data_IF_549066783900
#
_entry.id   IF_549066783900
#
_cell.length_a   1.000
_cell.length_b   1.000
_cell.length_c   1.000
_cell.angle_alpha   90.00
_cell.angle_beta   90.00
_cell.angle_gamma   90.00
#
_symmetry.space_group_name_H-M   'P 1'
#
loop_
_entity.id
_entity.type
_entity.pdbx_description
1 polymer ?
#
# COMPACT_ATOMS: atom_id res chain seq x y z
N UNK A 1 12.56 33.79 -52.50
CA UNK A 1 12.95 32.28 -52.09
C UNK A 1 13.21 32.20 -50.84
N UNK A 2 14.84 32.30 -50.88
CA UNK A 2 15.20 32.57 -49.28
C UNK A 2 14.87 32.65 -48.40
N UNK A 3 13.48 33.65 -47.92
CA UNK A 3 13.12 34.02 -47.00
C UNK A 3 11.92 32.82 -46.57
N UNK A 4 11.58 32.20 -47.51
CA UNK A 4 10.13 30.91 -47.25
C UNK A 4 10.75 30.34 -46.66
N UNK A 5 12.02 29.32 -46.84
CA UNK A 5 12.76 28.14 -46.28
C UNK A 5 13.14 28.43 -45.12
N UNK A 6 13.57 29.74 -44.68
CA UNK A 6 14.00 30.20 -43.25
C UNK A 6 12.62 29.98 -42.25
N UNK A 7 11.08 30.31 -42.96
CA UNK A 7 9.85 30.34 -42.21
C UNK A 7 9.39 28.84 -41.35
N UNK A 8 9.49 28.31 -42.94
CA UNK A 8 9.57 26.53 -42.99
C UNK A 8 10.66 25.76 -41.59
N UNK A 9 11.82 26.12 -41.59
CA UNK A 9 12.83 25.55 -40.90
C UNK A 9 12.04 25.93 -39.49
N UNK A 10 12.12 27.20 -39.14
CA UNK A 10 11.04 27.85 -38.09
C UNK A 10 10.13 27.59 -37.12
N UNK A 11 9.63 27.23 -38.25
CA UNK A 11 8.06 25.98 -37.89
C UNK A 11 8.36 24.18 -37.60
N UNK A 12 9.12 24.05 -38.10
CA UNK A 12 9.93 22.67 -37.72
C UNK A 12 10.47 22.49 -36.74
N UNK A 13 11.46 23.14 -36.18
CA UNK A 13 11.55 23.61 -34.56
C UNK A 13 10.91 24.11 -33.29
N UNK A 14 9.80 24.85 -34.14
CA UNK A 14 9.20 25.26 -32.67
C UNK A 14 8.49 24.16 -32.51
N UNK A 15 7.83 23.44 -33.31
CA UNK A 15 6.79 21.92 -33.03
C UNK A 15 7.76 21.07 -32.60
N UNK A 16 8.82 20.37 -32.67
CA UNK A 16 9.31 20.02 -32.04
C UNK A 16 9.94 20.04 -30.75
N UNK A 17 9.93 21.55 -29.96
CA UNK A 17 10.25 22.37 -29.04
C UNK A 17 9.00 22.17 -28.67
N UNK A 18 7.82 22.37 -29.09
CA UNK A 18 6.45 22.16 -28.35
C UNK A 18 6.21 20.78 -27.78
N UNK A 19 6.72 19.60 -28.61
CA UNK A 19 6.44 18.38 -28.59
C UNK A 19 7.09 17.51 -27.36
N UNK A 20 8.68 18.47 -27.25
CA UNK A 20 9.61 17.81 -26.03
C UNK A 20 9.18 18.55 -25.00
N UNK A 21 8.61 19.62 -25.40
CA UNK A 21 8.04 20.40 -23.52
C UNK A 21 6.87 19.76 -22.72
N UNK A 22 5.90 19.15 -23.90
CA UNK A 22 4.46 18.65 -23.74
C UNK A 22 4.75 17.72 -22.95
N UNK A 23 6.12 17.03 -23.82
CA UNK A 23 6.23 14.81 -23.38
C UNK A 23 6.92 15.03 -21.77
N UNK A 24 7.65 15.96 -21.74
CA UNK A 24 8.37 16.52 -20.18
C UNK A 24 7.76 17.02 -19.53
N UNK A 25 6.48 17.90 -19.58
CA UNK A 25 5.44 18.09 -18.41
C UNK A 25 4.28 17.03 -18.07
N UNK A 26 4.27 16.09 -18.90
CA UNK A 26 3.57 15.20 -19.31
C UNK A 26 3.61 14.29 -18.38
N UNK A 27 5.24 13.81 -18.43
CA UNK A 27 6.15 12.93 -17.72
C UNK A 27 6.09 13.35 -16.51
N UNK A 28 6.63 14.81 -15.65
CA UNK A 28 6.50 15.00 -14.71
C UNK A 28 5.53 15.30 -13.92
N UNK A 29 4.36 15.33 -14.88
CA UNK A 29 3.04 15.35 -13.97
C UNK A 29 2.52 13.96 -13.32
N UNK A 30 2.93 13.24 -14.31
CA UNK A 30 2.53 11.52 -13.80
C UNK A 30 3.53 11.15 -13.11
N UNK A 31 5.00 11.88 -12.66
CA UNK A 31 5.82 11.16 -11.84
C UNK A 31 5.37 12.05 -10.44
N UNK A 32 5.00 12.80 -10.67
CA UNK A 32 4.42 13.75 -9.21
C UNK A 32 3.26 13.16 -8.47
N UNK A 33 1.52 12.63 -9.54
CA UNK A 33 0.58 12.10 -9.16
C UNK A 33 1.31 10.31 -8.43
N UNK A 34 1.75 9.93 -9.41
CA UNK A 34 2.40 8.38 -8.38
C UNK A 34 2.84 8.92 -7.53
N UNK A 35 4.22 9.65 -7.09
CA UNK A 35 4.61 9.85 -5.60
C UNK A 35 3.89 10.34 -4.43
N UNK A 36 3.16 11.24 -5.16
CA UNK A 36 2.18 11.69 -4.33
C UNK A 36 1.44 11.01 -3.45
N UNK A 37 0.56 10.04 -4.35
CA UNK A 37 0.14 8.66 -4.01
C UNK A 37 0.51 7.53 -3.49
N UNK A 38 1.70 7.13 -3.84
CA UNK A 38 2.22 5.94 -2.73
C UNK A 38 2.81 6.49 -2.08
N UNK A 39 3.47 7.79 -1.60
CA UNK A 39 3.52 8.29 -0.63
C UNK A 39 2.60 8.75 0.37
N UNK A 40 1.06 9.06 -0.07
CA UNK A 40 0.46 9.21 1.18
C UNK A 40 -0.53 7.43 1.04
N UNK A 41 -0.35 6.31 0.30
CA UNK A 41 -0.94 5.12 0.90
C UNK A 41 0.56 4.69 2.12
N UNK A 42 1.92 4.74 1.77
CA UNK A 42 2.60 4.50 2.43
C UNK A 42 2.16 5.19 3.74
N UNK A 43 2.73 6.14 4.03
CA UNK A 43 2.29 7.36 5.42
C UNK A 43 0.91 6.13 6.18
N UNK A 44 -0.28 6.02 4.94
CA UNK A 44 -1.57 5.86 5.84
C UNK A 44 -1.48 4.17 6.56
N UNK A 45 -0.27 3.16 5.69
CA UNK A 45 0.01 1.76 6.38
C UNK A 45 0.67 1.85 7.47
N UNK A 46 1.93 3.30 7.30
CA UNK A 46 2.82 2.87 8.75
C UNK A 46 1.75 3.38 9.85
N UNK A 47 0.57 4.52 9.59
CA UNK A 47 0.13 4.99 10.97
C UNK A 47 -0.87 3.93 10.83
N UNK A 48 -1.45 3.53 10.71
CA UNK A 48 -2.78 2.43 10.25
C UNK A 48 -1.91 1.51 11.10
N UNK A 49 -0.66 0.68 10.70
CA UNK A 49 -0.06 -0.39 11.62
C UNK A 49 0.70 -0.13 12.98
N UNK A 50 0.69 1.34 12.88
CA UNK A 50 1.96 2.02 14.27
C UNK A 50 0.77 2.17 15.52
N UNK A 51 -0.84 2.10 14.66
CA UNK A 51 -1.64 2.16 15.68
C UNK A 51 -1.70 0.94 16.40
N UNK A 52 -2.30 0.26 15.59
CA UNK A 52 -2.34 -1.75 16.04
C UNK A 52 -1.74 -2.14 16.85
N UNK A 53 -0.26 -1.31 16.27
CA UNK A 53 0.44 -2.23 17.64
C UNK A 53 0.76 -1.22 18.74
N UNK A 54 0.53 -0.59 18.58
CA UNK A 54 0.60 0.35 19.85
C UNK A 54 -0.74 0.11 21.11
N UNK A 55 -1.78 -0.04 20.46
CA UNK A 55 -3.03 -0.79 20.80
C UNK A 55 -2.93 -2.24 21.86
N UNK A 56 -2.02 -3.47 21.04
CA UNK A 56 -1.61 -4.59 20.99
C UNK A 56 -0.63 -4.43 22.19
N UNK A 57 0.45 -3.67 22.20
CA UNK A 57 1.34 -2.96 22.96
C UNK A 57 0.39 -2.50 25.05
N UNK A 58 -0.60 -1.07 24.88
CA UNK A 58 -1.26 -1.45 25.47
C UNK A 58 -2.34 -2.31 26.41
N UNK A 59 -3.03 -3.24 25.51
CA UNK A 59 -3.28 -4.65 25.64
C UNK A 59 -2.58 -5.15 27.10
N UNK A 60 -1.48 -5.62 26.69
CA UNK A 60 -0.41 -6.28 27.40
C UNK A 60 0.42 -5.56 29.07
N UNK A 61 -0.12 -4.63 29.51
CA UNK A 61 0.31 -4.16 30.46
C UNK A 61 1.79 -3.23 30.28
N UNK A 62 2.10 -3.17 29.01
CA UNK A 62 3.89 -2.63 28.95
C UNK A 62 4.55 -3.31 29.23
N UNK A 63 4.46 -4.84 28.83
CA UNK A 63 5.41 -5.69 28.96
C UNK A 63 6.52 -5.65 27.78
N UNK A 64 8.51 -5.49 28.22
CA UNK A 64 9.49 -4.92 27.20
C UNK A 64 9.39 -5.79 26.17
N UNK A 65 9.18 -7.16 26.18
CA UNK A 65 9.63 -8.42 25.03
C UNK A 65 8.42 -8.39 24.25
N UNK A 66 7.02 -7.72 24.26
CA UNK A 66 6.42 -8.09 23.56
C UNK A 66 6.41 -6.56 22.67
N UNK A 67 6.91 -5.19 23.15
CA UNK A 67 7.65 -4.17 22.26
C UNK A 67 8.45 -4.43 21.14
N UNK A 68 9.71 -5.12 22.13
CA UNK A 68 10.34 -5.48 20.85
C UNK A 68 10.15 -6.16 19.87
N UNK A 69 9.62 -7.20 19.73
CA UNK A 69 8.92 -8.31 19.22
C UNK A 69 8.12 -7.32 17.69
N UNK A 70 7.20 -6.83 18.46
CA UNK A 70 6.20 -5.60 17.87
C UNK A 70 7.01 -4.55 17.06
N UNK A 71 8.35 -3.65 17.45
CA UNK A 71 9.07 -2.52 16.96
C UNK A 71 10.12 -3.65 15.35
N UNK A 72 10.74 -4.67 16.18
CA UNK A 72 10.93 -5.56 14.86
C UNK A 72 9.99 -5.41 14.02
N UNK A 73 8.88 -6.42 13.93
CA UNK A 73 7.80 -6.43 13.38
C UNK A 73 7.55 -5.31 12.16
N UNK A 74 7.23 -4.04 12.86
CA UNK A 74 6.74 -2.57 12.31
C UNK A 74 8.32 -2.21 11.33
N UNK A 75 9.10 -2.67 11.65
CA UNK A 75 10.40 -2.27 10.94
C UNK A 75 10.80 -3.00 9.53
N UNK A 76 10.56 -4.30 10.04
CA UNK A 76 10.46 -4.95 8.70
C UNK A 76 9.51 -4.85 7.35
N UNK A 77 7.94 -4.76 8.26
CA UNK A 77 7.22 -4.50 7.33
C UNK A 77 7.41 -2.69 6.35
N UNK A 78 7.73 -1.79 7.29
CA UNK A 78 8.40 -0.70 6.95
C UNK A 78 9.49 -0.66 5.69
N UNK A 79 10.44 -1.29 6.28
CA UNK A 79 11.51 -1.59 5.13
C UNK A 79 11.16 -1.72 3.81
N UNK A 80 10.73 -3.29 3.75
CA UNK A 80 9.99 -3.58 2.63
C UNK A 80 9.65 -2.55 1.74
N UNK A 81 8.30 -1.91 2.38
CA UNK A 81 7.37 -1.05 1.59
C UNK A 81 8.53 -0.04 0.92
N UNK A 82 9.12 0.83 1.82
CA UNK A 82 10.08 1.35 1.31
C UNK A 82 11.17 0.71 0.45
N UNK A 83 11.52 -0.54 0.45
CA UNK A 83 12.44 -0.71 -0.49
C UNK A 83 11.54 -1.02 -1.53
N UNK A 84 10.57 -1.54 -2.17
CA UNK A 84 9.13 -1.21 -2.96
C UNK A 84 9.10 0.03 -3.45
N UNK A 85 9.08 0.74 -3.32
CA UNK A 85 8.88 2.34 -3.44
C UNK A 85 10.13 2.96 -4.23
N UNK A 86 11.03 2.92 -3.64
CA UNK A 86 12.71 3.00 -4.13
C UNK A 86 12.74 1.83 -5.77
N UNK A 87 12.28 0.61 -5.71
CA UNK A 87 12.69 -0.30 -6.86
C UNK A 87 11.72 0.49 -8.23
N UNK A 88 10.03 0.28 -7.77
CA UNK A 88 8.98 1.20 -8.15
C UNK A 88 9.84 2.17 -9.20
N UNK A 89 10.39 3.50 -8.98
CA UNK A 89 11.24 4.85 -9.05
C UNK A 89 12.09 4.27 -9.61
N UNK A 90 12.92 3.58 -9.27
CA UNK A 90 14.43 3.51 -9.80
C UNK A 90 14.88 2.98 -11.16
N UNK A 91 14.40 1.40 -10.57
CA UNK A 91 13.93 0.01 -11.44
C UNK A 91 13.03 0.16 -12.87
N UNK A 92 11.87 0.48 -12.69
CA UNK A 92 11.08 1.03 -13.87
C UNK A 92 10.90 2.36 -14.78
N UNK A 93 11.95 2.38 -15.66
CA UNK A 93 11.14 3.17 -16.69
C UNK A 93 10.55 2.87 -17.36
N UNK A 94 9.33 2.59 -17.20
CA UNK A 94 8.43 1.98 -17.42
C UNK A 94 8.46 1.77 -18.85
N UNK A 95 8.38 0.32 -19.48
CA UNK A 95 7.92 0.31 -21.12
C UNK A 95 6.28 0.81 -21.28
N UNK A 96 6.05 1.84 -21.03
CA UNK A 96 4.59 2.14 -21.47
C UNK A 96 3.42 1.56 -22.62
N UNK A 97 3.66 0.71 -22.60
CA UNK A 97 2.52 -0.26 -23.82
C UNK A 97 1.31 -0.17 -23.83
N UNK A 98 0.47 0.01 -24.71
CA UNK A 98 -1.12 -0.05 -25.12
C UNK A 98 -1.18 -1.54 -24.77
N UNK A 99 -2.52 -1.34 -24.40
CA UNK A 99 -3.30 -2.47 -23.95
C UNK A 99 -4.26 -2.20 -23.94
N UNK A 100 -5.38 -3.16 -24.92
CA UNK A 100 -6.66 -2.74 -25.09
C UNK A 100 -7.94 -4.02 -24.16
N UNK A 101 -8.22 -3.30 -23.32
CA UNK A 101 -9.40 -3.95 -22.34
C UNK A 101 -10.83 -3.54 -23.29
N UNK A 102 -11.51 -4.23 -23.94
CA UNK A 102 -13.02 -4.06 -24.24
C UNK A 102 -13.24 -2.82 -25.44
N UNK A 103 -12.12 -3.05 -26.11
CA UNK A 103 -11.85 -1.75 -27.24
C UNK A 103 -11.26 -0.51 -26.66
N UNK A 104 -10.67 -0.45 -25.13
CA UNK A 104 -10.38 0.73 -24.63
C UNK A 104 -9.07 0.38 -25.10
N UNK A 105 -8.37 1.73 -25.00
CA UNK A 105 -6.91 1.68 -25.54
C UNK A 105 -6.50 2.09 -23.98
N UNK A 106 -6.03 1.51 -22.62
CA UNK A 106 -5.19 2.16 -22.02
C UNK A 106 -3.44 1.80 -21.95
N UNK A 107 -3.06 2.54 -21.40
CA UNK A 107 -1.70 2.18 -20.85
C UNK A 107 -1.06 1.87 -19.65
N UNK A 108 -0.36 0.83 -19.89
CA UNK A 108 0.00 0.27 -18.60
C UNK A 108 1.90 0.20 -18.63
N UNK A 109 2.12 0.22 -17.44
CA UNK A 109 3.46 0.29 -16.97
C UNK A 109 3.85 -1.00 -16.89
N UNK A 110 4.19 -1.72 -17.61
CA UNK A 110 4.86 -3.44 -17.79
C UNK A 110 5.89 -3.22 -16.51
N UNK A 111 6.12 -3.67 -15.64
CA UNK A 111 6.80 -4.07 -14.40
C UNK A 111 7.47 -5.20 -15.13
N UNK A 112 9.02 -5.46 -15.47
CA UNK A 112 9.81 -6.60 -16.10
C UNK A 112 9.90 -7.35 -15.13
N UNK A 113 9.41 -9.04 -15.92
CA UNK A 113 8.92 -10.25 -15.32
C UNK A 113 9.99 -10.53 -13.96
N UNK A 114 11.47 -9.74 -13.73
CA UNK A 114 11.95 -10.22 -12.72
C UNK A 114 11.76 -9.33 -11.53
N UNK A 115 10.53 -8.80 -11.31
CA UNK A 115 9.91 -8.22 -9.98
C UNK A 115 8.61 -8.55 -9.73
N UNK A 116 8.21 -9.43 -10.30
CA UNK A 116 6.86 -10.19 -10.40
C UNK A 116 6.57 -9.98 -8.90
N UNK A 117 7.84 -11.32 -8.63
CA UNK A 117 7.49 -11.62 -6.86
C UNK A 117 7.70 -10.55 -5.81
N UNK A 118 7.84 -9.39 -6.14
CA UNK A 118 7.89 -8.24 -5.17
C UNK A 118 6.62 -7.84 -4.36
N UNK A 119 5.92 -7.94 -5.03
CA UNK A 119 4.07 -7.49 -4.90
C UNK A 119 3.68 -8.36 -3.69
N UNK A 120 3.85 -10.44 -4.27
CA UNK A 120 3.09 -10.96 -3.31
C UNK A 120 4.27 -11.19 -1.83
N UNK A 121 5.41 -10.77 -2.03
CA UNK A 121 6.48 -10.58 -1.22
C UNK A 121 5.89 -9.90 -0.14
N UNK A 122 5.74 -8.82 -0.29
CA UNK A 122 5.21 -7.37 0.52
C UNK A 122 4.23 -7.45 0.65
N UNK A 123 3.02 -7.82 0.10
CA UNK A 123 1.83 -8.31 0.84
C UNK A 123 1.67 -9.54 2.13
N UNK A 124 2.81 -10.33 1.68
CA UNK A 124 3.06 -11.58 2.68
C UNK A 124 3.50 -11.42 4.03
N UNK A 125 4.23 -10.10 3.57
CA UNK A 125 5.14 -9.74 5.12
C UNK A 125 4.24 -8.97 5.90
N UNK A 126 3.48 -8.07 5.46
CA UNK A 126 2.61 -7.11 5.77
C UNK A 126 1.13 -7.88 6.47
N UNK A 127 0.87 -9.08 6.00
CA UNK A 127 -0.27 -10.01 6.37
C UNK A 127 0.53 -10.59 7.49
N UNK A 128 1.70 -11.35 7.49
CA UNK A 128 2.36 -11.50 8.67
C UNK A 128 2.46 -10.96 10.04
N UNK A 129 2.72 -9.73 9.73
CA UNK A 129 2.85 -8.89 10.87
C UNK A 129 1.09 -8.38 11.27
N UNK A 130 0.07 -8.51 10.56
CA UNK A 130 -1.38 -8.19 10.76
C UNK A 130 -1.53 -9.46 11.59
N UNK A 131 -1.59 -10.56 11.42
CA UNK A 131 -1.90 -11.77 11.94
C UNK A 131 -0.79 -11.88 13.24
N UNK A 132 0.12 -11.17 13.31
CA UNK A 132 0.88 -11.50 14.47
C UNK A 132 0.35 -10.26 15.42
N UNK A 133 -0.30 -9.35 15.32
CA UNK A 133 -0.98 -8.54 16.03
C UNK A 133 -2.57 -8.82 16.51
N UNK A 134 -3.16 -9.51 15.40
CA UNK A 134 -3.82 -10.01 15.86
C UNK A 134 -4.23 -11.45 16.86
N UNK A 135 -2.93 -12.53 16.51
CA UNK A 135 -2.73 -13.60 17.43
C UNK A 135 -2.75 -13.09 18.62
N UNK A 136 -1.66 -12.09 18.98
CA UNK A 136 -1.35 -11.37 20.07
C UNK A 136 -2.94 -10.64 20.99
N UNK A 137 -3.65 -10.29 20.10
CA UNK A 137 -4.83 -9.57 20.32
C UNK A 137 -5.88 -10.70 21.25
N UNK A 138 -5.73 -12.06 20.78
CA UNK A 138 -7.17 -13.15 20.60
C UNK A 138 -6.66 -13.85 21.72
N UNK A 139 -4.92 -13.78 21.47
CA UNK A 139 -4.06 -14.80 23.17
C UNK A 139 -4.30 -13.45 24.09
N UNK A 140 -4.93 -12.69 24.22
CA UNK A 140 -4.88 -11.54 25.50
C UNK A 140 -6.32 -12.09 25.73
N UNK A 141 -6.95 -11.51 24.93
CA UNK A 141 -8.48 -11.66 25.15
C UNK A 141 -9.12 -13.14 26.02
N UNK A 142 -8.55 -14.60 25.07
CA UNK A 142 -8.83 -15.85 25.86
C UNK A 142 -8.13 -15.53 27.31
N UNK A 143 -7.45 -15.07 27.64
CA UNK A 143 -6.31 -15.21 28.52
C UNK A 143 -7.42 -14.15 29.70
N UNK A 144 -7.66 -13.05 29.28
CA UNK A 144 -8.44 -11.91 30.41
C UNK A 144 -10.17 -12.42 30.65
N UNK A 145 -10.34 -12.83 29.41
CA UNK A 145 -11.47 -13.24 29.36
C UNK A 145 -12.16 -13.92 30.82
N UNK A 146 -13.24 -13.50 31.57
CA UNK A 146 -13.26 -14.94 32.49
C UNK A 146 -14.14 -15.61 32.19
N UNK A 147 -13.81 -17.01 32.72
CA UNK A 147 -14.34 -18.04 32.05
C UNK A 147 -16.35 -18.27 31.54
N UNK A 148 -16.83 -17.47 32.79
CA UNK A 148 -18.00 -17.70 31.86
C UNK A 148 -18.56 -17.18 30.47
N UNK A 149 -17.24 -16.63 29.81
CA UNK A 149 -17.41 -16.47 28.19
C UNK A 149 -17.85 -18.19 27.39
N UNK A 150 -17.43 -19.06 27.67
CA UNK A 150 -18.06 -20.31 27.06
C UNK A 150 -19.22 -20.68 27.27
N UNK A 151 -20.19 -20.12 28.48
CA UNK A 151 -21.76 -20.04 28.86
C UNK A 151 -22.22 -19.13 27.83
N UNK A 152 -22.35 -18.73 27.41
CA UNK A 152 -22.94 -16.93 27.09
C UNK A 152 -22.19 -16.41 25.93
N UNK A 153 -21.81 -17.28 24.26
CA UNK A 153 -21.15 -16.45 23.70
C UNK A 153 -21.49 -15.38 23.08
N UNK A 154 -22.98 -15.10 23.09
CA UNK A 154 -23.52 -14.09 22.44
C UNK A 154 -23.68 -12.62 23.41
N UNK A 155 -23.48 -12.87 24.44
CA UNK A 155 -23.36 -11.48 25.53
C UNK A 155 -21.81 -11.13 25.42
N UNK A 156 -21.21 -11.85 25.52
CA UNK A 156 -19.84 -11.73 25.35
C UNK A 156 -19.27 -11.31 24.18
N UNK A 157 -19.33 -11.60 22.92
CA UNK A 157 -19.02 -11.35 21.50
C UNK A 157 -19.48 -9.59 20.94
N UNK A 158 -20.82 -9.23 21.91
CA UNK A 158 -21.20 -7.80 22.47
C UNK A 158 -20.65 -6.87 22.65
N UNK A 159 -19.70 -7.38 23.97
CA UNK A 159 -18.97 -6.40 24.51
C UNK A 159 -17.46 -6.35 23.70
N UNK A 160 -17.06 -7.51 23.01
CA UNK A 160 -16.04 -7.55 21.97
C UNK A 160 -16.07 -6.88 20.83
N UNK A 161 -17.22 -7.01 20.33
CA UNK A 161 -17.18 -5.84 18.69
C UNK A 161 -17.65 -4.92 19.81
N UNK A 162 -18.17 -4.31 20.69
CA UNK A 162 -17.89 -2.72 20.92
C UNK A 162 -16.84 -2.32 21.39
N UNK A 163 -15.87 -3.23 21.63
CA UNK A 163 -14.45 -2.73 22.03
C UNK A 163 -13.47 -2.43 20.80
N UNK A 164 -13.80 -3.52 19.69
CA UNK A 164 -13.39 -3.70 18.43
C UNK A 164 -13.90 -2.72 17.70
N UNK A 165 -15.41 -2.37 17.48
CA UNK A 165 -15.83 -1.36 16.96
C UNK A 165 -15.62 0.19 16.91
N UNK A 166 -15.45 0.16 18.44
CA UNK A 166 -15.14 1.28 19.41
C UNK A 166 -13.73 1.73 19.18
N UNK A 167 -12.85 0.90 18.61
CA UNK A 167 -11.47 0.85 18.38
C UNK A 167 -11.24 0.64 16.64
N UNK A 168 -12.27 1.15 16.37
CA UNK A 168 -12.01 0.93 14.63
C UNK A 168 -11.60 -0.15 13.89
N UNK A 169 -11.60 -1.50 14.31
CA UNK A 169 -10.92 -2.33 14.09
C UNK A 169 -11.70 -3.23 12.76
N UNK A 170 -13.12 -2.65 13.48
CA UNK A 170 -14.17 -3.39 11.94
C UNK A 170 -14.03 -2.56 10.67
N UNK A 171 -13.37 -1.05 10.77
CA UNK A 171 -13.05 -0.52 9.43
C UNK A 171 -12.02 -1.11 8.88
N UNK A 172 -10.98 -1.77 9.33
CA UNK A 172 -10.03 -2.37 9.16
C UNK A 172 -10.01 -3.73 8.15
N UNK A 173 -11.02 -4.83 8.91
CA UNK A 173 -11.34 -5.58 8.40
C UNK A 173 -12.53 -5.91 7.03
N UNK A 174 -12.90 -4.49 7.09
CA UNK A 174 -13.97 -4.09 5.51
C UNK A 174 -13.35 -3.19 4.43
N UNK A 175 -12.30 -3.09 5.05
CA UNK A 175 -10.67 -2.45 4.09
C UNK A 175 -10.26 -3.50 3.49
N UNK A 176 -9.18 -4.40 4.21
CA UNK A 176 -8.60 -5.63 4.03
C UNK A 176 -9.58 -6.65 3.10
N UNK A 177 -10.33 -7.01 3.34
CA UNK A 177 -11.36 -8.16 3.06
C UNK A 177 -11.54 -7.74 0.89
N UNK A 178 -11.95 -6.71 0.54
CA UNK A 178 -11.60 -6.16 -0.68
C UNK A 178 -10.50 -6.50 -1.18
N UNK A 179 -9.51 -5.68 -0.80
CA UNK A 179 -7.93 -5.83 -1.01
C UNK A 179 -7.47 -6.69 -1.47
N UNK A 180 -8.00 -7.73 -0.56
CA UNK A 180 -7.21 -9.04 -0.73
C UNK A 180 -8.26 -10.07 -1.74
N UNK A 181 -9.58 -9.85 -2.23
CA UNK A 181 -10.76 -10.20 -3.22
C UNK A 181 -10.15 -9.25 -4.86
N UNK A 182 -9.67 -8.61 -4.94
CA UNK A 182 -9.33 -8.16 -5.97
C UNK A 182 -7.49 -8.77 -6.48
N UNK A 183 -6.76 -8.91 -5.90
CA UNK A 183 -5.31 -9.87 -5.84
C UNK A 183 -5.61 -11.21 -6.31
N UNK A 184 -6.62 -11.62 -6.21
CA UNK A 184 -6.72 -13.06 -6.49
C UNK A 184 -7.39 -13.18 -8.05
N UNK A 185 -7.93 -12.17 -8.67
CA UNK A 185 -8.53 -12.30 -9.52
C UNK A 185 -8.05 -12.01 -10.95
N UNK A 186 -7.15 -11.60 -10.90
CA UNK A 186 -6.11 -11.44 -11.99
C UNK A 186 -4.80 -12.51 -12.10
#
# INVERSE_FOLDING_TARGET
MASSEAEEFLMIVEMQLIENYSLVAAFAMMSYDYLLNLGSETVVIFLLQGLLAARVYALYQKRRLILVILVIGFLMSQAMNILTGIVAVVVVPGEIGPIRVSGVEFYEIFTTSNWVWMSPAVNSIELAYELLLGGLAIRYSMKYLPRPFWRSPWSSTRTLAEIVVRDNLVYFLMYALPLYSLDIGT
#
